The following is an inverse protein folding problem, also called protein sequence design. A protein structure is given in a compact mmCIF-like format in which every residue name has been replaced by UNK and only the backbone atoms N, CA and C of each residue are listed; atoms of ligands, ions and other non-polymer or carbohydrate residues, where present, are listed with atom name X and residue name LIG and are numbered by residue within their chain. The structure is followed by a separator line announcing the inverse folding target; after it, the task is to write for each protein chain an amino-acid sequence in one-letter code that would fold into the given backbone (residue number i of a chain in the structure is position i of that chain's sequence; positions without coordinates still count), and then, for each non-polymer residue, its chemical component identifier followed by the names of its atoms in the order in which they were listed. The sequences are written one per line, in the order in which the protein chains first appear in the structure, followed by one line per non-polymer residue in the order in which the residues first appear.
data_IF_961055641478
#
_entry.id   IF_961055641478
#
_cell.length_a   1.000
_cell.length_b   1.000
_cell.length_c   1.000
_cell.angle_alpha   90.00
_cell.angle_beta   90.00
_cell.angle_gamma   90.00
#
_symmetry.space_group_name_H-M   'P 1'
#
loop_
_entity.id
_entity.type
_entity.pdbx_description
1 polymer ?
#
# COMPACT_ATOMS: atom_id res chain seq x y z
N UNK A 1 21.79 -24.07 -5.78
CA UNK A 1 20.46 -23.36 -5.50
C UNK A 1 20.46 -23.28 -4.16
N UNK A 2 20.30 -22.04 -3.53
CA UNK A 2 20.10 -21.96 -1.70
C UNK A 2 18.80 -20.91 -1.71
N UNK A 3 17.82 -20.79 -0.96
CA UNK A 3 16.62 -19.98 -0.70
C UNK A 3 16.71 -18.95 0.65
N UNK A 4 16.00 -17.67 0.21
CA UNK A 4 16.44 -16.58 1.17
C UNK A 4 15.96 -16.67 2.87
N UNK A 5 15.22 -17.39 2.67
CA UNK A 5 14.24 -17.48 3.78
C UNK A 5 15.10 -18.46 5.00
N UNK A 6 15.80 -19.31 4.57
CA UNK A 6 17.10 -20.48 4.98
C UNK A 6 17.76 -19.86 5.56
N UNK A 7 17.90 -18.18 5.48
CA UNK A 7 18.90 -17.23 6.06
C UNK A 7 18.00 -16.50 7.05
N UNK A 8 18.50 -16.49 8.35
CA UNK A 8 17.77 -15.55 9.52
C UNK A 8 18.10 -14.40 9.28
N UNK A 9 18.97 -13.71 8.31
CA UNK A 9 18.84 -11.99 8.60
C UNK A 9 19.73 -12.16 6.51
N UNK A 10 19.14 -12.53 6.20
CA UNK A 10 19.11 -12.12 4.57
C UNK A 10 19.50 -11.14 3.96
N UNK A 11 20.32 -10.54 3.57
CA UNK A 11 20.39 -8.43 3.34
C UNK A 11 20.02 -8.13 2.28
N UNK A 12 18.67 -7.90 2.11
CA UNK A 12 17.73 -7.71 0.56
C UNK A 12 18.10 -6.11 0.39
N UNK A 13 18.35 -5.52 1.32
CA UNK A 13 19.21 -4.22 0.78
C UNK A 13 20.83 -3.83 0.68
N UNK A 14 21.44 -5.12 0.83
CA UNK A 14 22.89 -5.06 0.49
C UNK A 14 22.90 -4.04 -0.97
N UNK A 15 24.23 -3.32 -1.29
CA UNK A 15 24.51 -2.93 -2.21
C UNK A 15 25.44 -3.81 -3.37
N UNK A 16 25.93 -4.63 -2.34
CA UNK A 16 26.22 -6.02 -3.47
C UNK A 16 25.30 -7.28 -3.81
N UNK A 17 24.21 -7.18 -3.30
CA UNK A 17 23.15 -8.03 -3.95
C UNK A 17 22.77 -7.20 -5.62
N UNK A 18 22.86 -8.62 -6.56
CA UNK A 18 22.19 -8.11 -7.71
C UNK A 18 20.77 -9.22 -7.62
N UNK A 19 19.59 -8.54 -8.55
CA UNK A 19 18.69 -9.73 -8.67
C UNK A 19 18.39 -9.93 -9.42
N UNK A 20 17.95 -10.62 -9.98
CA UNK A 20 17.65 -10.96 -11.40
C UNK A 20 16.08 -11.92 -11.41
N UNK A 21 15.61 -11.80 -12.49
CA UNK A 21 13.96 -12.01 -12.71
C UNK A 21 14.26 -13.59 -14.01
N UNK A 22 13.83 -14.35 -13.98
CA UNK A 22 13.63 -15.44 -14.90
C UNK A 22 11.82 -15.22 -15.16
N UNK A 23 11.41 -15.38 -16.35
CA UNK A 23 9.89 -15.33 -16.49
C UNK A 23 9.77 -16.81 -17.08
N UNK A 24 8.47 -16.84 -17.04
CA UNK A 24 7.93 -18.78 -17.36
C UNK A 24 8.38 -18.83 -18.82
N UNK A 25 8.91 -17.95 -20.32
CA UNK A 25 9.58 -18.13 -21.24
C UNK A 25 11.16 -18.50 -20.90
N UNK A 26 11.52 -18.44 -19.86
CA UNK A 26 13.50 -18.79 -19.41
C UNK A 26 13.90 -17.34 -19.55
N UNK A 27 13.03 -15.82 -20.29
CA UNK A 27 13.59 -14.93 -19.99
C UNK A 27 14.52 -14.79 -19.23
N UNK A 28 15.90 -14.17 -18.87
CA UNK A 28 15.96 -13.81 -18.07
C UNK A 28 16.55 -11.94 -17.77
N UNK A 29 16.28 -10.97 -16.52
CA UNK A 29 16.43 -9.86 -16.64
C UNK A 29 16.81 -9.40 -15.42
N UNK A 30 18.01 -8.43 -15.54
CA UNK A 30 18.26 -8.28 -13.90
C UNK A 30 17.59 -6.92 -13.76
N UNK A 31 17.15 -6.73 -12.13
CA UNK A 31 16.38 -5.71 -11.69
C UNK A 31 17.08 -4.42 -11.14
N UNK A 32 16.98 -2.87 -11.54
CA UNK A 32 17.41 -1.83 -10.99
C UNK A 32 16.17 -2.13 -9.10
N UNK A 33 16.95 -2.29 -8.66
CA UNK A 33 16.37 -1.93 -7.15
C UNK A 33 16.00 -0.32 -6.21
N UNK A 34 16.81 0.63 -7.60
CA UNK A 34 16.65 2.05 -6.95
C UNK A 34 15.19 2.45 -7.88
N UNK A 35 14.94 1.57 -8.69
CA UNK A 35 13.15 1.74 -9.66
C UNK A 35 12.53 0.96 -8.73
N UNK A 36 11.66 2.27 -7.79
CA UNK A 36 10.69 1.21 -6.64
C UNK A 36 9.61 1.17 -7.35
N UNK A 37 9.06 1.69 -8.58
CA UNK A 37 7.97 1.47 -9.59
C UNK A 37 7.94 0.14 -10.15
N UNK A 38 9.33 -0.15 -10.69
CA UNK A 38 9.89 -1.48 -11.15
C UNK A 38 9.37 -2.19 -10.24
N UNK A 39 10.46 -2.17 -9.43
CA UNK A 39 10.22 -3.49 -7.86
C UNK A 39 8.76 -3.69 -7.49
N UNK A 40 8.29 -2.51 -7.33
CA UNK A 40 6.54 -2.93 -7.28
C UNK A 40 6.05 -4.11 -8.43
N UNK A 41 5.71 -2.95 -9.69
CA UNK A 41 5.29 -3.94 -10.74
C UNK A 41 5.84 -5.77 -10.24
N UNK A 42 7.16 -5.74 -10.40
CA UNK A 42 7.55 -6.90 -10.46
C UNK A 42 7.58 -8.05 -8.88
N UNK A 43 7.09 -7.39 -8.37
CA UNK A 43 6.29 -8.29 -7.13
C UNK A 43 5.21 -8.52 -6.68
N UNK A 44 4.10 -7.59 -7.70
CA UNK A 44 2.99 -8.12 -8.22
C UNK A 44 2.80 -9.15 -9.42
N UNK A 45 3.58 -9.51 -10.13
CA UNK A 45 3.81 -10.65 -10.63
C UNK A 45 4.23 -11.85 -10.41
N UNK A 46 4.88 -11.53 -9.37
CA UNK A 46 5.85 -13.15 -8.39
C UNK A 46 4.84 -12.86 -7.51
N UNK A 47 3.87 -12.39 -6.77
CA UNK A 47 2.59 -12.91 -6.15
C UNK A 47 1.52 -13.39 -7.06
N UNK A 48 1.31 -13.62 -8.66
CA UNK A 48 0.98 -14.11 -9.71
C UNK A 48 1.14 -15.40 -9.72
N UNK A 49 2.68 -15.14 -9.38
CA UNK A 49 3.53 -16.98 -9.68
C UNK A 49 3.84 -16.41 -11.40
N UNK A 50 3.65 -14.92 -12.13
CA UNK A 50 4.48 -14.89 -13.01
C UNK A 50 5.92 -14.62 -13.05
N UNK A 51 6.40 -15.51 -12.65
CA UNK A 51 8.35 -16.02 -12.90
C UNK A 51 9.11 -16.16 -11.55
N UNK A 52 10.17 -16.21 -11.41
CA UNK A 52 11.28 -16.12 -10.55
C UNK A 52 11.24 -15.43 -10.10
N UNK A 53 12.04 -14.95 -8.93
CA UNK A 53 13.60 -13.99 -8.51
C UNK A 53 14.62 -14.74 -7.77
N UNK A 54 16.13 -14.09 -8.15
CA UNK A 54 16.90 -14.65 -7.38
C UNK A 54 17.72 -13.67 -7.16
N UNK A 55 18.36 -14.09 -6.22
CA UNK A 55 19.53 -12.87 -5.90
C UNK A 55 20.90 -13.50 -5.92
N UNK A 56 21.45 -12.41 -6.92
CA UNK A 56 23.04 -12.98 -6.90
C UNK A 56 23.95 -11.85 -5.62
N UNK A 57 24.65 -13.03 -4.78
CA UNK A 57 25.33 -12.50 -3.79
C UNK A 57 26.45 -13.20 -3.67
N UNK A 58 27.55 -11.74 -3.81
CA UNK A 58 29.11 -12.26 -3.90
C UNK A 58 29.55 -12.27 -2.35
N UNK A 59 29.26 -13.27 -1.88
CA UNK A 59 30.00 -13.51 -0.60
C UNK A 59 31.05 -15.00 -0.49
N UNK A 60 31.73 -15.05 -0.09
CA UNK A 60 32.56 -16.53 0.66
C UNK A 60 32.16 -17.75 0.28
N UNK A 61 30.85 -17.75 0.47
CA UNK A 61 30.58 -18.92 0.18
C UNK A 61 30.37 -19.77 -1.50
N UNK A 62 30.81 -21.02 -1.69
CA UNK A 62 30.41 -21.39 -3.26
C UNK A 62 28.96 -21.25 -4.01
N UNK A 63 27.89 -20.83 -3.24
CA UNK A 63 26.74 -20.59 -4.10
C UNK A 63 26.47 -19.49 -3.88
N UNK A 64 26.73 -18.20 -4.88
CA UNK A 64 26.30 -16.98 -5.09
C UNK A 64 25.02 -16.61 -5.71
N UNK A 65 24.32 -17.54 -5.18
CA UNK A 65 23.04 -17.71 -6.30
C UNK A 65 21.80 -18.37 -5.19
N UNK A 66 20.80 -17.19 -4.84
CA UNK A 66 19.77 -17.48 -3.95
C UNK A 66 18.21 -17.22 -4.89
N UNK A 67 17.25 -18.22 -4.76
CA UNK A 67 16.14 -18.19 -4.95
C UNK A 67 15.53 -17.13 -4.02
N UNK A 68 14.72 -15.77 -4.34
CA UNK A 68 14.30 -15.75 -3.20
C UNK A 68 12.87 -15.70 -3.13
N UNK A 69 11.98 -16.96 -2.13
CA UNK A 69 11.14 -17.04 -1.93
C UNK A 69 10.19 -16.79 -0.63
N UNK A 70 10.85 -15.87 0.24
CA UNK A 70 10.47 -15.14 0.97
C UNK A 70 10.28 -13.72 0.96
N UNK A 71 9.29 -13.50 -0.55
CA UNK A 71 8.50 -12.54 -1.27
C UNK A 71 7.89 -11.16 0.01
N UNK A 72 7.64 -11.69 0.92
CA UNK A 72 7.13 -10.37 2.13
C UNK A 72 8.29 -10.04 2.61
N UNK A 73 9.10 -10.80 3.06
CA UNK A 73 10.72 -9.92 3.56
C UNK A 73 10.85 -9.05 2.50
N UNK A 74 11.36 -9.50 1.45
CA UNK A 74 12.01 -8.87 0.33
C UNK A 74 10.92 -7.27 0.00
N UNK A 75 9.28 -7.66 0.29
CA UNK A 75 9.02 -6.41 0.21
C UNK A 75 8.77 -5.28 1.34
N UNK A 76 9.20 -6.05 2.78
CA UNK A 76 8.92 -4.98 3.53
C UNK A 76 10.76 -4.54 3.92
N UNK A 77 11.90 -4.83 3.42
CA UNK A 77 13.34 -4.65 3.03
C UNK A 77 13.22 -3.41 1.80
N UNK A 78 11.98 -3.56 1.35
CA UNK A 78 12.04 -2.28 0.01
C UNK A 78 10.88 -1.64 0.04
N UNK A 79 9.92 -1.96 1.11
CA UNK A 79 8.87 -0.74 1.31
C UNK A 79 7.74 -1.21 0.21
N UNK A 80 7.60 -2.18 -0.32
CA UNK A 80 6.49 -2.52 -1.73
C UNK A 80 5.09 -2.62 -1.14
N UNK A 81 4.86 -3.60 0.04
CA UNK A 81 3.77 -3.71 0.48
C UNK A 81 2.91 -2.09 0.31
N UNK A 82 1.99 -2.01 -0.85
CA UNK A 82 0.90 -0.95 -0.47
C UNK A 82 0.31 -1.16 1.14
N UNK A 83 0.11 -0.46 1.81
CA UNK A 83 -0.43 -0.67 2.92
C UNK A 83 -1.97 -1.06 3.18
N UNK A 84 -2.28 -2.45 3.49
CA UNK A 84 -3.47 -3.55 2.80
C UNK A 84 -4.44 -2.31 3.03
N UNK A 85 -5.19 -2.89 1.50
CA UNK A 85 -6.31 -2.43 1.00
C UNK A 85 -7.10 -2.83 2.13
N UNK A 86 -7.37 -3.38 3.08
CA UNK A 86 -8.86 -3.57 4.29
C UNK A 86 -9.68 -2.46 3.96
N UNK A 87 -10.78 -3.00 3.76
CA UNK A 87 -12.17 -2.45 4.20
C UNK A 87 -11.85 -1.27 5.83
N UNK A 88 -12.22 -0.43 5.38
CA UNK A 88 -12.21 0.72 6.73
C UNK A 88 -13.75 0.19 7.49
N UNK A 89 -13.40 0.89 8.67
CA UNK A 89 -14.52 0.28 9.68
C UNK A 89 -14.80 1.79 10.15
N UNK A 90 -15.58 2.23 10.19
CA UNK A 90 -15.88 3.39 9.89
C UNK A 90 -17.38 3.71 10.53
N UNK A 91 -17.38 4.94 11.53
CA UNK A 91 -18.48 5.61 12.11
C UNK A 91 -18.40 6.70 11.55
N UNK A 92 -19.87 7.77 11.00
CA UNK A 92 -19.63 8.79 10.44
C UNK A 92 -20.89 9.85 10.90
N UNK A 93 -20.70 10.68 10.85
CA UNK A 93 -22.17 11.63 10.86
C UNK A 93 -22.01 12.70 10.20
N UNK A 94 -23.11 13.60 10.05
CA UNK A 94 -23.11 15.39 9.47
C UNK A 94 -22.00 15.72 10.45
N UNK A 95 -21.46 16.68 10.11
CA UNK A 95 -21.30 17.83 10.83
C UNK A 95 -22.39 19.24 11.27
N UNK A 96 -22.47 19.64 12.45
CA UNK A 96 -23.12 20.06 12.92
C UNK A 96 -23.30 21.69 12.00
N UNK A 97 -22.15 22.19 11.34
CA UNK A 97 -21.95 23.09 10.26
C UNK A 97 -22.99 22.73 9.10
N UNK A 98 -23.34 21.32 8.71
CA UNK A 98 -23.84 21.19 7.27
C UNK A 98 -25.07 21.78 7.38
N UNK A 99 -24.96 22.17 5.91
CA UNK A 99 -27.05 22.98 5.54
C UNK A 99 -27.99 22.32 5.35
N UNK A 100 -27.53 20.88 5.42
CA UNK A 100 -28.24 20.01 4.23
C UNK A 100 -28.73 19.79 3.34
N UNK A 101 -28.26 21.08 2.01
CA UNK A 101 -28.99 21.44 1.54
C UNK A 101 -27.60 21.29 -0.34
N UNK A 102 -26.87 21.47 0.25
CA UNK A 102 -25.65 21.90 -0.38
C UNK A 102 -25.54 20.13 -1.44
N UNK A 103 -24.97 20.37 -2.20
CA UNK A 103 -24.06 19.22 -3.18
C UNK A 103 -23.42 18.32 -2.18
N UNK A 104 -22.64 19.16 -1.70
CA UNK A 104 -21.25 18.51 -0.66
C UNK A 104 -22.09 18.65 0.73
N UNK A 105 -22.23 16.97 0.83
CA UNK A 105 -22.73 17.15 2.61
C UNK A 105 -21.06 17.36 3.02
N UNK A 106 -20.51 18.12 4.33
CA UNK A 106 -19.35 18.14 5.21
C UNK A 106 -20.11 16.93 6.17
N UNK A 107 -19.22 16.26 6.27
CA UNK A 107 -19.00 14.88 7.43
C UNK A 107 -18.10 14.69 8.05
N UNK A 108 -18.44 14.48 9.34
CA UNK A 108 -17.01 13.75 10.10
C UNK A 108 -16.87 12.19 9.99
N UNK A 109 -16.18 11.53 10.07
CA UNK A 109 -15.68 10.39 9.72
C UNK A 109 -14.47 9.69 11.29
N UNK A 110 -14.74 9.17 11.55
CA UNK A 110 -13.71 8.12 12.85
C UNK A 110 -13.61 6.63 11.99
N UNK A 111 -12.07 6.47 11.99
CA UNK A 111 -11.60 5.26 11.55
C UNK A 111 -11.56 4.15 12.78
N UNK A 112 -12.07 2.83 12.95
CA UNK A 112 -11.64 1.88 13.85
C UNK A 112 -11.02 0.86 13.46
N UNK A 113 -10.66 0.87 12.81
CA UNK A 113 -10.02 0.42 12.20
C UNK A 113 -8.50 0.18 12.66
N UNK A 114 -7.95 1.35 12.96
CA UNK A 114 -6.68 1.92 13.65
C UNK A 114 -6.18 2.67 12.58
N UNK A 115 -6.61 2.94 11.34
CA UNK A 115 -6.25 3.66 10.39
C UNK A 115 -5.92 5.04 10.42
N UNK A 116 -5.06 6.06 9.61
CA UNK A 116 -5.01 7.59 10.12
C UNK A 116 -4.64 7.70 8.09
N UNK A 117 -5.41 8.85 8.03
CA UNK A 117 -5.77 9.79 6.74
C UNK A 117 -4.21 10.29 6.84
N UNK A 118 -3.23 9.90 5.95
CA UNK A 118 -1.96 10.78 5.87
C UNK A 118 -2.40 12.77 5.27
N UNK A 119 -1.71 13.54 5.53
CA UNK A 119 -1.87 14.56 5.05
C UNK A 119 -1.80 14.81 3.39
N UNK A 120 -1.16 13.81 2.96
CA UNK A 120 -1.31 13.85 1.24
C UNK A 120 -2.13 12.68 0.91
N UNK A 121 -2.90 12.27 1.79
CA UNK A 121 -2.98 10.65 1.92
C UNK A 121 -4.68 10.42 0.97
N UNK A 122 -5.11 11.70 1.36
CA UNK A 122 -6.34 12.05 1.20
C UNK A 122 -7.39 11.19 -0.29
N UNK A 123 -6.47 11.47 -1.40
CA UNK A 123 -6.67 11.18 -2.68
C UNK A 123 -6.76 9.40 -2.82
N UNK A 124 -5.55 9.18 -1.87
CA UNK A 124 -5.55 7.31 -1.72
C UNK A 124 -7.09 7.22 -0.69
N UNK A 125 -7.53 7.56 -0.16
CA UNK A 125 -8.89 7.43 0.94
C UNK A 125 -9.80 7.66 -0.03
N UNK A 126 -10.16 8.71 -0.71
CA UNK A 126 -11.26 8.64 -1.48
C UNK A 126 -11.39 7.72 -2.70
N UNK A 127 -10.07 7.04 -3.31
CA UNK A 127 -10.32 5.84 -3.88
C UNK A 127 -10.93 4.78 -3.50
N UNK A 128 -10.36 4.58 -1.51
CA UNK A 128 -10.16 3.66 -1.04
C UNK A 128 -12.04 3.53 -0.35
N UNK A 129 -12.72 4.85 -0.37
CA UNK A 129 -13.96 5.25 -0.10
C UNK A 129 -15.25 4.95 -1.06
N UNK A 130 -14.85 5.67 -1.99
CA UNK A 130 -15.28 5.41 -3.47
C UNK A 130 -15.72 3.23 -3.57
N UNK A 131 -14.43 2.75 -4.07
CA UNK A 131 -14.72 1.48 -3.61
C UNK A 131 -15.46 0.55 -2.84
N UNK A 132 -15.45 1.23 -1.76
CA UNK A 132 -15.89 0.38 -0.43
C UNK A 132 -17.48 0.68 -0.52
N UNK A 133 -17.58 2.13 -0.46
CA UNK A 133 -19.28 2.68 0.18
C UNK A 133 -20.01 3.47 -1.01
N UNK A 134 -18.98 3.43 -2.29
CA UNK A 134 -19.65 4.51 -3.56
C UNK A 134 -19.88 5.67 -2.99
N UNK A 135 -18.57 6.18 -1.81
CA UNK A 135 -18.48 7.55 -1.53
C UNK A 135 -17.76 8.82 -2.66
N UNK A 136 -18.11 9.79 -2.80
CA UNK A 136 -17.52 10.88 -3.99
C UNK A 136 -16.91 11.66 -2.70
N UNK A 137 -15.41 11.99 -2.19
CA UNK A 137 -15.24 12.65 -1.82
C UNK A 137 -14.53 13.88 -2.36
N UNK A 138 -14.71 15.31 -1.87
CA UNK A 138 -14.62 16.16 -2.34
C UNK A 138 -12.30 16.54 -1.90
N UNK A 139 -12.00 15.88 -3.37
CA UNK A 139 -10.26 16.15 -2.98
C UNK A 139 -9.49 17.62 -3.14
N UNK A 140 -10.41 18.61 -3.66
CA UNK A 140 -10.02 19.90 -3.71
C UNK A 140 -9.96 20.52 -2.47
N UNK A 141 -11.55 20.52 -1.56
CA UNK A 141 -11.50 21.54 -0.40
C UNK A 141 -10.88 20.77 1.20
N UNK A 142 -9.54 20.60 0.98
CA UNK A 142 -8.76 20.09 1.86
C UNK A 142 -9.74 18.98 2.93
N UNK A 143 -8.83 18.31 3.72
CA UNK A 143 -9.38 17.56 4.93
C UNK A 143 -8.52 18.35 6.12
N UNK A 144 -9.52 18.10 7.27
CA UNK A 144 -8.91 18.80 8.70
C UNK A 144 -9.33 17.46 9.67
N UNK A 145 -8.29 17.52 10.64
CA UNK A 145 -8.45 16.39 11.79
C UNK A 145 -8.14 17.09 13.08
N UNK A 146 -9.29 16.27 14.14
CA UNK A 146 -9.07 16.51 15.30
C UNK A 146 -8.58 15.76 15.86
N UNK A 147 -7.40 15.96 17.31
CA UNK A 147 -7.57 14.32 17.96
C UNK A 147 -7.93 14.58 19.43
N UNK A 148 -8.64 13.98 19.73
CA UNK A 148 -9.09 13.42 21.10
C UNK A 148 -8.16 12.56 21.62
N UNK A 149 -8.29 12.46 23.16
CA UNK A 149 -7.53 11.48 23.56
C UNK A 149 -7.21 10.00 23.38
N UNK A 150 -8.38 9.40 23.14
CA UNK A 150 -8.65 8.17 22.64
C UNK A 150 -9.07 7.54 20.78
N UNK A 151 -9.31 9.01 20.12
CA UNK A 151 -9.62 8.85 18.96
C UNK A 151 -9.47 9.80 18.07
N UNK A 152 -9.45 10.02 16.42
CA UNK A 152 -8.72 11.02 15.58
C UNK A 152 -10.30 11.37 14.38
N UNK A 153 -10.92 12.36 14.84
CA UNK A 153 -12.01 12.57 13.59
C UNK A 153 -11.37 13.27 12.61
N UNK A 154 -11.83 13.01 11.39
CA UNK A 154 -11.58 13.66 10.38
C UNK A 154 -13.48 14.34 10.09
N UNK A 155 -12.90 15.47 9.72
CA UNK A 155 -13.67 16.47 8.64
C UNK A 155 -13.69 16.43 7.13
N UNK A 156 -14.28 16.00 6.54
CA UNK A 156 -14.61 15.73 5.11
C UNK A 156 -15.89 16.27 4.38
N UNK A 157 -15.51 16.90 3.25
CA UNK A 157 -16.68 17.16 2.05
C UNK A 157 -16.93 15.72 1.02
N UNK A 158 -18.10 15.36 1.33
CA UNK A 158 -18.76 14.24 0.61
C UNK A 158 -19.88 14.41 -0.55
N UNK A 159 -20.09 14.18 -1.57
CA UNK A 159 -21.03 14.39 -2.38
C UNK A 159 -22.15 13.70 -1.26
N UNK A 160 -23.44 14.69 -1.52
CA UNK A 160 -24.61 14.02 -0.84
C UNK A 160 -24.99 13.32 -1.29
N UNK A 161 -25.21 13.14 -2.61
CA UNK A 161 -25.88 11.93 -2.87
C UNK A 161 -25.30 10.99 -2.89
N UNK A 162 -23.69 10.90 -3.09
CA UNK A 162 -23.29 9.50 -2.92
C UNK A 162 -23.31 8.95 -1.27
N UNK A 163 -23.71 9.35 -0.36
CA UNK A 163 -23.72 9.14 1.17
C UNK A 163 -25.19 8.06 1.41
N UNK A 164 -26.27 7.63 0.42
CA UNK A 164 -27.08 7.40 0.23
C UNK A 164 -27.26 5.97 -0.32
N UNK A 165 -26.00 5.77 -1.16
CA UNK A 165 -25.64 4.30 -1.56
C UNK A 165 -25.18 3.40 -0.83
N UNK A 166 -26.45 2.96 -0.15
CA UNK A 166 -25.92 1.71 0.68
C UNK A 166 -26.82 0.14 0.44
#
# INVERSE_FOLDING_TARGET
MQYSSKMKDFPYRSSAICYLTVDHCGKLDEINKNDLVAMKQLYQRLLNQDGELYAVWPQTSPCCLYQVDDLSAFAEAFHLLEPQRHLHEITWSYDDGDDGISTYAVILIQLNCGCRIRFNGLRQFAEEMRNQKGWIIDQDCGMSMSSEEEYTVYKLRVLRSSLHNI
#
